data_IF_388857842340
#
_entry.id   IF_388857842340
#
_cell.length_a   1.000
_cell.length_b   1.000
_cell.length_c   1.000
_cell.angle_alpha   90.00
_cell.angle_beta   90.00
_cell.angle_gamma   90.00
#
_symmetry.space_group_name_H-M   'P 1'
#
loop_
_entity.id
_entity.type
_entity.pdbx_description
1 polymer ?
#
# COMPACT_ATOMS: atom_id res chain seq x y z
N UNK A 1 53.28 84.50 -19.51
CA UNK A 1 51.95 84.68 -18.45
C UNK A 1 50.79 83.93 -19.34
N UNK A 2 50.46 83.05 -19.15
CA UNK A 2 49.15 82.32 -19.61
C UNK A 2 48.98 80.78 -19.56
N UNK A 3 48.50 80.32 -18.67
CA UNK A 3 48.28 79.16 -18.36
C UNK A 3 46.90 78.97 -18.82
N UNK A 4 47.60 77.27 -19.56
CA UNK A 4 46.33 76.45 -20.22
C UNK A 4 45.95 75.36 -19.23
N UNK A 5 44.61 74.93 -18.75
CA UNK A 5 44.58 73.89 -17.55
C UNK A 5 44.32 72.76 -18.79
N UNK A 6 44.00 71.70 -17.79
CA UNK A 6 43.32 70.10 -17.96
C UNK A 6 42.05 70.23 -18.50
N UNK A 7 41.83 69.84 -18.85
CA UNK A 7 40.68 68.37 -19.19
C UNK A 7 40.80 66.45 -19.09
N UNK A 8 40.71 66.06 -18.05
CA UNK A 8 40.81 64.52 -18.13
C UNK A 8 39.29 64.31 -17.86
N UNK A 9 38.64 63.47 -19.20
CA UNK A 9 37.58 62.85 -18.79
C UNK A 9 37.33 61.81 -18.55
N UNK A 10 36.89 62.03 -17.29
CA UNK A 10 36.82 60.89 -16.43
C UNK A 10 35.42 59.64 -17.28
N UNK A 11 35.68 58.69 -17.03
CA UNK A 11 34.47 57.42 -17.54
C UNK A 11 34.09 57.16 -16.49
N UNK A 12 32.63 57.38 -15.70
CA UNK A 12 32.07 56.70 -14.92
C UNK A 12 30.92 55.86 -15.31
N UNK A 13 31.65 54.26 -14.79
CA UNK A 13 31.24 53.17 -14.81
C UNK A 13 29.94 53.57 -13.90
N UNK A 14 29.08 53.18 -13.93
CA UNK A 14 27.49 52.99 -13.37
C UNK A 14 27.33 51.59 -13.33
N UNK A 15 27.92 51.13 -12.15
CA UNK A 15 27.75 49.96 -11.46
C UNK A 15 25.84 50.18 -11.11
N UNK A 16 25.13 49.51 -11.88
CA UNK A 16 23.55 48.94 -10.93
C UNK A 16 23.49 48.34 -10.72
N UNK A 17 23.50 48.56 -9.30
CA UNK A 17 22.75 47.94 -7.91
C UNK A 17 21.13 47.23 -8.14
N UNK A 18 21.12 45.55 -8.36
CA UNK A 18 19.88 45.27 -8.20
C UNK A 18 19.89 45.40 -7.03
N UNK A 19 18.74 46.59 -6.42
CA UNK A 19 17.96 46.24 -4.84
C UNK A 19 16.90 44.75 -4.90
N UNK A 20 17.42 43.80 -4.37
CA UNK A 20 16.58 43.20 -3.84
C UNK A 20 15.64 43.07 -3.00
N UNK A 21 14.49 43.87 -2.96
CA UNK A 21 13.57 44.18 -1.85
C UNK A 21 12.23 43.55 -1.57
N UNK A 22 11.92 42.97 -0.84
CA UNK A 22 10.51 41.69 -0.98
C UNK A 22 9.16 42.78 -0.95
N UNK A 23 8.28 42.25 -1.75
CA UNK A 23 6.83 43.49 -1.78
C UNK A 23 6.27 42.78 -0.59
N UNK A 24 5.81 43.64 0.40
CA UNK A 24 5.07 43.01 1.53
C UNK A 24 3.83 43.81 1.48
N UNK A 25 2.43 43.09 1.48
CA UNK A 25 0.97 43.44 1.17
C UNK A 25 0.30 43.64 2.39
N UNK A 26 0.70 44.81 3.40
CA UNK A 26 0.05 44.65 4.67
C UNK A 26 -1.39 44.41 4.59
N UNK A 27 -2.40 44.40 3.88
CA UNK A 27 -3.42 44.07 3.75
C UNK A 27 -4.33 42.82 2.89
N UNK A 28 -5.13 41.97 2.61
CA UNK A 28 -5.58 41.35 1.59
C UNK A 28 -5.32 41.27 0.13
N UNK A 29 -4.49 40.72 -0.08
CA UNK A 29 -4.64 40.74 -1.61
C UNK A 29 -5.85 39.79 -2.49
N UNK A 30 -6.39 40.50 -3.10
CA UNK A 30 -7.70 39.68 -4.05
C UNK A 30 -7.03 40.37 -5.42
N UNK A 31 -7.24 39.17 -6.20
CA UNK A 31 -6.53 38.41 -8.01
C UNK A 31 -7.92 38.58 -8.07
N UNK A 32 -8.62 39.15 -8.95
CA UNK A 32 -10.15 39.00 -9.63
C UNK A 32 -9.96 38.15 -10.70
N UNK A 33 -8.73 37.97 -11.39
CA UNK A 33 -8.54 37.12 -12.55
C UNK A 33 -8.03 35.22 -12.01
N UNK A 34 -6.25 35.53 -12.51
CA UNK A 34 -5.40 34.58 -12.43
C UNK A 34 -4.47 34.75 -11.61
N UNK A 35 -3.37 33.86 -11.25
CA UNK A 35 -2.15 34.67 -10.61
C UNK A 35 -1.52 33.71 -11.31
N UNK A 36 0.32 34.16 -12.01
CA UNK A 36 1.02 33.32 -12.03
C UNK A 36 1.94 33.46 -10.75
N UNK A 37 2.66 32.65 -10.42
CA UNK A 37 3.65 32.64 -9.18
C UNK A 37 4.55 31.68 -9.87
N UNK A 38 5.76 32.22 -10.14
CA UNK A 38 7.42 30.95 -9.86
C UNK A 38 8.47 31.81 -10.76
N UNK A 39 9.60 31.04 -11.09
CA UNK A 39 10.59 31.32 -12.29
C UNK A 39 10.13 31.84 -13.36
N UNK A 40 8.96 30.19 -14.17
CA UNK A 40 8.84 30.43 -15.53
C UNK A 40 6.86 31.07 -16.00
N UNK A 41 6.90 31.71 -15.09
CA UNK A 41 6.04 32.78 -15.02
C UNK A 41 6.30 33.90 -16.38
N UNK A 42 4.94 34.21 -17.32
CA UNK A 42 5.53 34.83 -18.60
C UNK A 42 4.52 36.38 -18.49
N UNK A 43 4.92 37.20 -18.92
CA UNK A 43 4.19 38.73 -19.36
C UNK A 43 3.36 38.27 -20.37
N UNK A 44 1.74 38.56 -20.33
CA UNK A 44 0.89 38.34 -21.81
C UNK A 44 0.16 36.83 -21.55
N UNK A 45 0.59 36.03 -20.31
CA UNK A 45 0.28 34.51 -20.69
C UNK A 45 -1.50 34.25 -20.41
N UNK A 46 -1.82 33.55 -21.40
CA UNK A 46 -3.15 32.98 -21.38
C UNK A 46 -3.64 31.87 -20.30
N UNK A 47 -4.38 32.26 -19.52
CA UNK A 47 -4.94 31.22 -17.98
C UNK A 47 -6.15 30.01 -18.01
N UNK A 48 -6.73 30.18 -19.25
CA UNK A 48 -7.43 29.48 -19.70
C UNK A 48 -8.68 29.76 -18.40
N UNK A 49 -8.79 28.71 -17.96
CA UNK A 49 -9.90 28.38 -16.85
C UNK A 49 -8.66 28.32 -15.47
N UNK A 50 -7.70 28.02 -15.16
CA UNK A 50 -7.10 28.21 -14.01
C UNK A 50 -6.74 29.40 -12.96
N UNK A 51 -7.09 29.89 -12.49
CA UNK A 51 -6.93 30.67 -11.23
C UNK A 51 -5.78 31.26 -10.74
N UNK A 52 -4.99 29.95 -10.26
CA UNK A 52 -3.52 30.06 -9.84
C UNK A 52 -2.91 28.92 -10.50
N UNK A 53 -1.50 29.98 -10.56
CA UNK A 53 -0.94 28.56 -11.84
C UNK A 53 0.57 29.03 -10.71
N UNK A 54 0.95 27.85 -10.58
CA UNK A 54 2.11 27.62 -10.19
C UNK A 54 3.79 27.28 -10.84
N UNK A 55 4.53 27.85 -11.77
CA UNK A 55 5.36 27.58 -12.84
C UNK A 55 6.83 27.47 -12.54
N UNK A 56 7.06 26.44 -12.12
CA UNK A 56 9.12 26.20 -12.20
C UNK A 56 8.86 24.48 -12.30
N UNK A 57 10.57 24.34 -12.68
CA UNK A 57 10.60 23.04 -12.60
C UNK A 57 9.73 21.60 -11.95
N UNK A 58 9.87 22.69 -10.09
CA UNK A 58 9.09 21.98 -8.84
C UNK A 58 8.31 22.61 -8.42
N UNK A 59 7.26 22.73 -8.82
CA UNK A 59 6.52 23.56 -8.07
C UNK A 59 5.83 23.31 -6.70
N UNK A 60 5.98 24.01 -6.03
CA UNK A 60 5.82 23.22 -4.47
C UNK A 60 5.15 24.59 -3.82
N UNK A 61 3.81 24.22 -2.96
CA UNK A 61 3.89 24.90 -1.60
C UNK A 61 3.61 24.72 0.08
N UNK A 62 4.51 25.46 0.71
CA UNK A 62 4.86 25.29 1.62
C UNK A 62 4.09 25.79 2.78
N UNK A 63 3.26 24.83 3.92
CA UNK A 63 2.80 25.28 4.98
C UNK A 63 3.55 25.25 5.96
N UNK A 64 4.19 26.38 6.24
CA UNK A 64 5.07 27.10 7.72
C UNK A 64 4.07 26.84 8.93
N UNK A 65 4.07 26.04 10.03
CA UNK A 65 3.29 25.87 10.83
C UNK A 65 4.54 27.10 12.08
N UNK A 66 4.16 28.51 12.28
CA UNK A 66 4.65 29.15 13.33
C UNK A 66 4.42 29.03 14.69
N UNK A 67 3.40 28.04 15.23
CA UNK A 67 2.91 27.92 16.28
C UNK A 67 4.46 27.82 17.36
N UNK A 68 4.27 27.84 18.16
CA UNK A 68 4.79 28.43 19.31
C UNK A 68 4.63 27.76 20.72
N UNK A 69 3.99 27.65 21.17
CA UNK A 69 2.89 27.14 21.92
C UNK A 69 3.53 25.43 22.67
N UNK A 70 3.48 25.18 23.47
CA UNK A 70 3.47 23.65 23.69
C UNK A 70 2.26 22.78 24.02
N UNK A 71 1.46 23.59 23.71
CA UNK A 71 -0.15 23.16 23.48
C UNK A 71 -0.32 22.89 21.85
N UNK A 72 0.15 23.15 20.64
CA UNK A 72 -0.11 23.04 19.38
C UNK A 72 0.84 22.03 18.96
N UNK A 73 0.81 21.38 17.86
CA UNK A 73 1.86 20.58 17.35
C UNK A 73 2.79 21.82 16.36
N UNK A 74 4.01 21.30 15.71
CA UNK A 74 4.58 22.38 14.77
C UNK A 74 4.93 21.39 13.60
N UNK A 75 4.05 21.70 13.14
CA UNK A 75 4.21 20.09 11.64
C UNK A 75 3.93 20.89 11.04
N UNK A 76 4.89 21.30 10.23
CA UNK A 76 5.29 21.67 8.72
C UNK A 76 4.86 20.85 7.59
N UNK A 77 4.41 21.21 6.56
CA UNK A 77 4.00 20.25 5.15
C UNK A 77 4.25 20.87 4.21
N UNK A 78 4.78 20.07 3.02
CA UNK A 78 4.66 20.55 1.84
C UNK A 78 3.91 19.78 1.09
N UNK A 79 3.21 20.40 -0.12
CA UNK A 79 3.03 19.75 -1.22
C UNK A 79 3.55 19.98 -2.51
N UNK A 80 3.66 19.36 -3.70
CA UNK A 80 3.60 19.80 -5.41
C UNK A 80 4.21 18.78 -5.91
N UNK A 81 4.41 19.35 -6.74
CA UNK A 81 5.16 18.12 -7.91
C UNK A 81 5.94 18.40 -8.26
N UNK A 82 6.86 17.08 -8.44
CA UNK A 82 8.38 17.09 -8.63
C UNK A 82 8.39 16.21 -10.21
N UNK A 83 9.62 16.43 -10.82
CA UNK A 83 9.57 15.95 -11.97
C UNK A 83 10.92 14.70 -11.99
N UNK A 84 11.03 15.01 -10.80
CA UNK A 84 11.85 13.64 -9.91
C UNK A 84 13.45 14.04 -9.75
N UNK A 85 13.89 15.31 -10.67
CA UNK A 85 15.57 15.02 -11.12
C UNK A 85 16.01 13.60 -11.64
N UNK A 86 17.33 13.79 -11.77
CA UNK A 86 17.63 12.55 -12.25
C UNK A 86 17.67 11.02 -11.50
N UNK A 87 17.17 11.07 -10.30
CA UNK A 87 16.90 10.20 -9.59
C UNK A 87 15.88 9.71 -8.90
N UNK A 88 14.80 10.65 -8.93
CA UNK A 88 13.37 10.04 -8.59
C UNK A 88 11.87 10.27 -9.60
N UNK A 89 11.27 9.33 -9.57
CA UNK A 89 9.82 9.54 -10.28
C UNK A 89 9.53 11.70 -10.34
N UNK A 90 8.62 11.23 -11.13
CA UNK A 90 7.69 12.94 -11.34
C UNK A 90 6.80 11.95 -10.73
N UNK A 91 5.83 13.05 -9.35
CA UNK A 91 5.03 12.78 -8.82
C UNK A 91 4.60 13.98 -7.91
N UNK A 92 2.92 13.50 -7.74
CA UNK A 92 2.60 14.71 -6.64
C UNK A 92 2.95 13.89 -5.58
N UNK A 93 3.01 15.16 -4.59
CA UNK A 93 3.44 14.39 -3.05
C UNK A 93 2.83 15.57 -2.30
N UNK A 94 2.49 14.78 -0.81
CA UNK A 94 2.28 15.40 0.54
C UNK A 94 3.58 15.29 1.36
N UNK A 95 3.86 16.05 1.76
CA UNK A 95 5.29 15.77 2.61
C UNK A 95 5.15 16.09 4.11
N UNK A 96 5.30 15.71 5.08
CA UNK A 96 5.42 16.13 6.62
C UNK A 96 7.07 16.63 6.56
N UNK A 97 7.78 17.98 6.83
CA UNK A 97 8.80 18.29 6.47
C UNK A 97 9.29 18.14 7.79
N UNK A 98 8.61 18.37 8.94
CA UNK A 98 8.63 17.95 10.51
C UNK A 98 9.15 16.35 10.66
N UNK A 99 8.48 15.56 9.93
CA UNK A 99 9.63 14.11 9.81
C UNK A 99 10.04 13.71 8.72
N UNK A 100 10.41 14.81 7.66
CA UNK A 100 11.51 14.17 6.69
C UNK A 100 10.49 13.26 5.73
N UNK A 101 9.43 12.82 5.57
CA UNK A 101 9.21 11.55 4.86
C UNK A 101 7.42 12.14 4.46
N UNK A 102 7.45 11.52 2.94
CA UNK A 102 6.60 11.69 2.24
C UNK A 102 5.15 10.59 2.47
N UNK A 103 4.12 11.62 2.35
CA UNK A 103 2.80 10.72 3.53
C UNK A 103 1.52 10.67 2.45
N UNK A 104 2.18 11.22 1.45
CA UNK A 104 1.13 10.94 0.11
C UNK A 104 1.64 11.20 -0.92
N UNK A 105 1.83 10.15 -1.95
CA UNK A 105 2.58 10.10 -3.34
C UNK A 105 1.67 9.24 -4.33
N UNK A 106 1.74 10.20 -5.34
CA UNK A 106 0.56 9.74 -6.59
C UNK A 106 2.01 9.81 -7.94
N UNK A 107 1.68 8.99 -8.54
CA UNK A 107 3.05 8.76 -9.76
C UNK A 107 1.84 8.67 -11.18
N UNK A 108 2.46 9.20 -12.31
CA UNK A 108 2.25 9.55 -13.41
C UNK A 108 0.99 7.83 -13.85
N UNK A 109 1.86 7.27 -13.37
CA UNK A 109 1.76 5.62 -14.18
C UNK A 109 0.19 5.39 -12.62
N UNK A 110 -0.50 6.12 -12.05
CA UNK A 110 -1.48 5.42 -11.09
C UNK A 110 -1.03 4.58 -10.13
N UNK A 111 0.47 4.76 -9.66
CA UNK A 111 1.02 4.21 -8.19
C UNK A 111 0.87 4.67 -7.23
N UNK A 112 -0.06 4.85 -6.19
CA UNK A 112 -0.24 5.30 -4.79
C UNK A 112 0.59 4.88 -3.40
N UNK A 113 1.52 5.97 -2.56
CA UNK A 113 1.68 5.62 -1.61
C UNK A 113 1.19 6.47 -1.05
N UNK A 114 -0.02 5.12 0.55
CA UNK A 114 -0.14 6.01 1.45
C UNK A 114 0.26 6.13 2.65
N UNK A 115 0.55 6.99 3.53
CA UNK A 115 1.03 7.01 4.72
C UNK A 115 2.67 7.43 4.83
N UNK A 116 3.02 7.72 5.97
CA UNK A 116 4.38 8.61 6.49
C UNK A 116 5.49 7.19 5.51
N UNK A 117 6.64 7.27 4.62
CA UNK A 117 7.04 6.33 4.62
C UNK A 117 6.81 5.34 3.54
N UNK A 118 5.39 5.12 3.14
CA UNK A 118 4.89 3.93 2.39
C UNK A 118 5.55 4.30 1.25
N UNK A 119 6.57 3.55 0.22
CA UNK A 119 6.70 3.25 -1.28
C UNK A 119 5.98 3.00 -2.01
N UNK A 120 6.04 3.55 -3.15
CA UNK A 120 5.05 3.04 -4.41
C UNK A 120 5.73 1.95 -4.64
N UNK A 121 4.54 0.94 -5.51
CA UNK A 121 4.54 -0.15 -6.19
C UNK A 121 4.03 -0.23 -7.41
N UNK A 122 4.29 -0.55 -7.85
CA UNK A 122 4.31 -0.81 -9.60
C UNK A 122 2.49 -1.35 -9.82
N UNK A 123 1.56 -0.63 -9.63
CA UNK A 123 0.35 -0.89 -10.19
C UNK A 123 -0.78 -1.00 -9.46
N UNK A 124 -0.43 -0.60 -7.98
CA UNK A 124 -0.96 -0.88 -6.81
C UNK A 124 -1.23 0.74 -5.52
N UNK A 125 -2.03 0.50 -4.63
CA UNK A 125 -2.46 1.51 -3.50
C UNK A 125 -1.29 0.69 -2.60
N UNK A 126 0.13 1.36 -2.30
CA UNK A 126 1.04 0.91 -1.04
C UNK A 126 0.62 1.70 0.12
N UNK A 127 0.30 0.97 0.98
CA UNK A 127 -0.29 1.50 2.75
C UNK A 127 1.17 1.77 3.43
N UNK A 128 2.30 1.04 3.15
CA UNK A 128 3.55 1.06 4.25
C UNK A 128 4.70 0.57 3.06
N UNK A 129 5.63 0.02 3.89
CA UNK A 129 6.72 -0.52 3.49
C UNK A 129 7.20 -1.73 4.28
N UNK A 130 7.68 -2.62 3.27
CA UNK A 130 8.70 -4.10 4.87
C UNK A 130 8.91 -3.54 6.16
N UNK A 131 8.48 -4.28 6.92
CA UNK A 131 8.41 -4.40 8.00
C UNK A 131 8.03 -2.97 8.61
N UNK A 132 7.06 -1.71 8.15
CA UNK A 132 6.03 -0.50 8.01
C UNK A 132 4.87 -0.79 7.17
N UNK A 133 4.11 -2.45 7.42
CA UNK A 133 2.99 -1.91 6.54
C UNK A 133 1.86 -1.77 7.94
N UNK A 134 0.92 -0.88 7.30
CA UNK A 134 -0.38 -0.76 8.26
C UNK A 134 -1.55 -1.29 8.13
N UNK A 135 -2.36 -1.27 8.98
CA UNK A 135 -3.74 -1.92 9.40
C UNK A 135 -4.77 -0.97 8.87
N UNK A 136 -5.76 -1.26 7.34
CA UNK A 136 -6.62 -0.98 6.96
C UNK A 136 -8.11 -1.41 7.73
N UNK A 137 -8.41 -0.74 8.55
CA UNK A 137 -9.60 -1.10 9.91
C UNK A 137 -10.79 0.32 9.25
N UNK A 138 -11.90 -0.25 9.76
CA UNK A 138 -13.33 -0.18 9.15
C UNK A 138 -13.76 -0.49 7.85
N UNK A 139 -12.84 -1.77 7.39
CA UNK A 139 -12.99 -2.56 6.00
C UNK A 139 -14.42 -3.17 6.15
N UNK A 140 -15.53 -2.83 5.33
CA UNK A 140 -17.23 -3.79 5.41
C UNK A 140 -16.77 -4.87 4.68
N UNK A 141 -17.63 -5.69 4.99
CA UNK A 141 -17.81 -6.89 4.71
C UNK A 141 -17.92 -7.25 2.73
N UNK A 142 -17.00 -8.00 2.08
CA UNK A 142 -16.84 -8.02 0.77
C UNK A 142 -18.22 -8.07 -0.23
N UNK A 143 -18.73 -7.72 -1.03
CA UNK A 143 -19.99 -8.25 -1.39
C UNK A 143 -19.62 -8.43 -3.45
N UNK A 144 -18.72 -7.47 -4.21
CA UNK A 144 -18.45 -7.98 -5.05
C UNK A 144 -17.02 -8.19 -5.49
N UNK A 145 -16.85 -9.31 -6.34
CA UNK A 145 -15.66 -10.54 -6.86
C UNK A 145 -14.23 -9.47 -6.43
N UNK A 146 -14.15 -8.08 -6.78
CA UNK A 146 -12.98 -7.08 -6.54
C UNK A 146 -13.25 -6.39 -5.09
N UNK A 147 -13.63 -6.43 -3.98
CA UNK A 147 -13.84 -6.18 -2.90
C UNK A 147 -13.02 -6.55 -1.90
N UNK A 148 -12.02 -5.91 -0.85
CA UNK A 148 -11.17 -6.43 -0.04
C UNK A 148 -11.98 -7.32 1.06
N UNK A 149 -11.66 -8.83 1.44
CA UNK A 149 -11.79 -9.20 2.41
C UNK A 149 -11.61 -8.75 3.94
N UNK A 150 -12.42 -8.85 4.76
CA UNK A 150 -12.11 -8.33 6.36
C UNK A 150 -11.98 -9.49 7.08
N UNK A 151 -11.37 -9.75 8.56
CA UNK A 151 -11.10 -10.63 9.11
C UNK A 151 -12.43 -11.20 9.54
N UNK A 152 -13.35 -10.48 9.25
CA UNK A 152 -14.69 -11.78 10.21
C UNK A 152 -15.10 -12.88 8.79
N UNK A 153 -15.32 -12.21 7.84
CA UNK A 153 -15.19 -13.29 6.49
C UNK A 153 -14.09 -13.88 6.35
N UNK A 154 -12.95 -14.43 6.55
CA UNK A 154 -12.12 -15.06 6.96
C UNK A 154 -12.18 -16.06 8.26
N UNK A 155 -12.97 -15.54 9.26
CA UNK A 155 -13.01 -16.40 10.64
C UNK A 155 -14.23 -17.23 9.88
N UNK A 156 -15.70 -17.10 9.34
CA UNK A 156 -16.36 -17.46 8.62
C UNK A 156 -15.55 -19.22 8.02
N UNK A 157 -15.12 -18.47 6.97
CA UNK A 157 -14.74 -19.46 5.81
C UNK A 157 -13.80 -20.22 6.71
N UNK A 158 -12.99 -20.10 7.71
CA UNK A 158 -12.27 -21.06 8.52
C UNK A 158 -13.18 -22.28 9.32
N UNK A 159 -14.12 -21.73 9.92
CA UNK A 159 -15.15 -22.28 10.43
C UNK A 159 -15.71 -23.14 9.44
N UNK A 160 -15.84 -23.24 8.04
CA UNK A 160 -16.60 -23.88 7.54
C UNK A 160 -15.68 -24.61 6.56
N UNK A 161 -14.46 -24.43 6.44
CA UNK A 161 -13.54 -25.63 6.04
C UNK A 161 -13.20 -26.59 7.33
N UNK A 162 -13.08 -25.77 8.59
CA UNK A 162 -13.18 -26.77 9.59
C UNK A 162 -13.78 -27.77 9.74
N UNK A 163 -15.37 -27.68 9.92
CA UNK A 163 -16.28 -28.64 9.84
C UNK A 163 -16.53 -29.69 8.84
N UNK A 164 -16.39 -29.23 7.23
CA UNK A 164 -15.90 -29.68 6.30
C UNK A 164 -14.73 -31.16 7.12
N UNK A 165 -13.71 -30.56 7.53
CA UNK A 165 -12.67 -31.50 7.38
C UNK A 165 -12.98 -32.57 8.92
N UNK A 166 -13.93 -32.09 9.72
CA UNK A 166 -14.71 -33.15 10.54
C UNK A 166 -15.19 -33.57 10.31
N UNK A 167 -16.35 -33.81 9.19
CA UNK A 167 -17.22 -34.81 8.87
C UNK A 167 -16.55 -35.62 7.76
N UNK A 168 -15.34 -34.83 7.05
CA UNK A 168 -14.86 -36.17 6.23
C UNK A 168 -13.77 -37.39 7.38
N UNK A 169 -13.37 -36.67 8.47
CA UNK A 169 -12.61 -37.48 9.24
C UNK A 169 -13.84 -38.85 10.12
N UNK A 170 -15.01 -38.33 10.32
CA UNK A 170 -15.94 -38.97 10.87
C UNK A 170 -16.64 -40.06 9.52
N UNK A 171 -16.29 -39.71 8.40
CA UNK A 171 -16.72 -40.69 7.02
C UNK A 171 -15.74 -41.54 6.93
N UNK A 172 -14.52 -41.54 7.01
CA UNK A 172 -12.89 -41.61 7.01
C UNK A 172 -13.30 -43.24 8.35
N UNK A 173 -13.41 -42.54 9.78
CA UNK A 173 -14.11 -43.46 10.75
C UNK A 173 -14.93 -45.02 10.27
N UNK A 174 -16.01 -44.02 10.35
CA UNK A 174 -17.12 -44.98 9.70
C UNK A 174 -16.86 -45.91 8.74
N UNK A 175 -16.03 -45.52 7.54
CA UNK A 175 -15.20 -46.54 6.55
C UNK A 175 -14.64 -47.58 7.74
N UNK A 176 -13.19 -47.21 8.74
CA UNK A 176 -12.63 -48.20 9.16
C UNK A 176 -13.11 -49.35 10.13
N UNK A 177 -14.39 -48.65 10.87
CA UNK A 177 -15.17 -49.39 11.79
C UNK A 177 -15.58 -50.26 10.39
N UNK A 178 -16.14 -50.15 9.76
CA UNK A 178 -16.76 -50.80 8.56
C UNK A 178 -15.82 -52.44 8.14
N UNK A 179 -14.34 -51.56 7.42
CA UNK A 179 -13.08 -52.86 7.48
C UNK A 179 -13.01 -53.58 8.62
N UNK A 180 -13.09 -53.11 9.90
CA UNK A 180 -12.74 -53.92 11.24
C UNK A 180 -13.52 -55.08 11.62
N UNK A 181 -15.25 -54.55 11.41
CA UNK A 181 -16.34 -55.56 11.23
C UNK A 181 -16.10 -56.54 10.27
N UNK A 182 -15.80 -56.54 8.71
CA UNK A 182 -15.49 -57.34 8.40
C UNK A 182 -14.30 -58.27 8.30
N UNK A 183 -13.28 -57.77 8.67
CA UNK A 183 -11.75 -58.70 9.34
C UNK A 183 -12.59 -59.57 10.11
N UNK A 184 -13.39 -58.87 11.57
CA UNK A 184 -13.90 -59.97 12.57
C UNK A 184 -14.85 -61.25 11.64
N UNK A 185 -15.71 -60.41 10.67
CA UNK A 185 -16.88 -61.69 10.23
C UNK A 185 -16.01 -62.99 9.34
N UNK A 186 -14.71 -62.26 9.06
CA UNK A 186 -13.52 -62.94 7.77
C UNK A 186 -13.04 -63.88 9.21
N UNK A 187 -12.86 -64.12 9.87
CA UNK A 187 -11.98 -64.18 11.12
C UNK A 187 -12.74 -65.33 11.22
N UNK A 188 -14.36 -65.51 12.00
CA UNK A 188 -15.37 -65.94 12.16
C UNK A 188 -15.73 -67.17 11.52
N UNK A 189 -15.66 -66.80 10.44
CA UNK A 189 -15.70 -67.96 8.79
C UNK A 189 -14.42 -68.85 8.64
N UNK A 190 -13.06 -68.15 9.21
CA UNK A 190 -11.96 -69.24 8.69
C UNK A 190 -12.30 -69.99 10.18
N UNK A 191 -13.01 -69.20 11.09
CA UNK A 191 -12.92 -70.66 12.13
C UNK A 191 -14.11 -71.54 12.25
N UNK A 192 -14.72 -71.57 11.35
CA UNK A 192 -16.20 -72.33 10.91
C UNK A 192 -15.59 -73.15 9.85
N UNK A 193 -15.22 -72.99 9.00
CA UNK A 193 -14.20 -73.68 8.09
C UNK A 193 -13.32 -74.33 8.56
N UNK A 194 -11.99 -74.18 9.66
CA UNK A 194 -11.15 -74.90 10.50
C UNK A 194 -12.41 -76.10 10.91
N UNK A 195 -13.53 -75.87 11.87
CA UNK A 195 -13.85 -76.75 12.42
C UNK A 195 -14.62 -77.61 11.59
N UNK A 196 -15.17 -77.54 10.08
CA UNK A 196 -15.68 -78.28 9.48
C UNK A 196 -14.57 -79.19 8.46
N UNK A 197 -13.75 -78.88 8.18
CA UNK A 197 -12.61 -79.63 8.13
C UNK A 197 -12.39 -80.47 8.73
N UNK A 198 -11.94 -80.49 10.46
CA UNK A 198 -11.60 -81.50 11.47
C UNK A 198 -12.93 -81.96 11.67
N UNK A 199 -14.08 -81.81 11.05
CA UNK A 199 -15.24 -82.96 11.41
C UNK A 199 -15.55 -83.64 9.94
N UNK A 200 -15.04 -83.28 8.76
CA UNK A 200 -14.73 -84.30 7.74
C UNK A 200 -13.73 -85.47 7.65
N UNK A 201 -12.59 -84.60 8.41
CA UNK A 201 -11.28 -85.73 8.34
C UNK A 201 -12.10 -87.19 9.61
N UNK A 202 -12.33 -86.43 10.69
CA UNK A 202 -13.15 -87.84 11.27
C UNK A 202 -14.17 -88.44 10.99
N UNK A 203 -14.94 -88.36 9.94
CA UNK A 203 -15.41 -88.93 9.31
C UNK A 203 -15.10 -90.17 8.26
N UNK A 204 -14.01 -89.47 7.63
CA UNK A 204 -12.99 -90.42 6.78
C UNK A 204 -11.95 -91.53 7.94
N UNK A 205 -12.02 -91.89 8.87
CA UNK A 205 -11.53 -92.19 10.08
C UNK A 205 -12.32 -93.09 9.84
N UNK A 206 -13.34 -93.45 10.27
CA UNK A 206 -14.57 -94.35 10.85
C UNK A 206 -15.35 -94.99 9.17
N UNK A 207 -14.85 -94.28 8.18
CA UNK A 207 -15.17 -95.14 7.08
C UNK A 207 -14.35 -96.18 6.61
N UNK A 208 -13.19 -96.61 6.91
CA UNK A 208 -12.26 -97.64 6.63
C UNK A 208 -12.67 -98.87 7.93
N UNK A 209 -13.00 -98.81 8.69
CA UNK A 209 -13.86 -100.24 9.49
C UNK A 209 -14.07 -101.37 9.10
N UNK A 210 -14.75 -101.03 7.53
CA UNK A 210 -15.49 -102.55 7.05
C UNK A 210 -14.54 -103.47 6.20
N UNK A 211 -13.34 -104.17 6.07
CA UNK A 211 -12.70 -104.85 5.73
C UNK A 211 -11.97 -105.79 6.66
#
# INVERSE_FOLDING_TARGET
MGALRLIAGGLAMTLTVVASADEVILDDLIVPFSMCVGSDCVDGEDFDFDTLRLKSPTPQIHFWDTSNTASFPIEDWSMGITDGGTASRTSFFVRSETASQDVLVISPDGDVALGAGAGLVEGAVSVGNLGNERRVSHVADAIDDTDAVNLRQFEAFQATAEATAQQDIEALNNRLDGFEARMTAMLDRLDRIADKVAQTQAIDQDGDSWH
#
